data_IF_085138264700
#
_entry.id   IF_085138264700
#
_cell.length_a   1.000
_cell.length_b   1.000
_cell.length_c   1.000
_cell.angle_alpha   90.00
_cell.angle_beta   90.00
_cell.angle_gamma   90.00
#
_symmetry.space_group_name_H-M   'P 1'
#
loop_
_entity.id
_entity.type
_entity.pdbx_description
1 polymer ?
#
# COMPACT_ATOMS: atom_id res chain seq x y z
N UNK A 1 36.06 23.65 35.17
CA UNK A 1 35.24 23.61 33.94
C UNK A 1 35.13 21.68 33.86
N UNK A 2 33.45 21.88 33.06
CA UNK A 2 32.97 20.53 33.53
C UNK A 2 32.68 19.52 31.87
N UNK A 3 33.61 18.88 31.93
CA UNK A 3 33.74 17.64 30.71
C UNK A 3 32.24 16.98 30.82
N UNK A 4 32.07 17.41 29.64
CA UNK A 4 30.01 16.59 29.18
C UNK A 4 30.57 15.50 28.54
N UNK A 5 29.99 14.40 29.56
CA UNK A 5 30.78 13.19 28.37
C UNK A 5 29.20 13.12 27.04
N UNK A 6 29.76 13.34 26.25
CA UNK A 6 28.82 12.77 24.88
C UNK A 6 28.06 12.00 25.34
N UNK A 7 27.00 11.76 25.31
CA UNK A 7 26.04 9.97 25.06
C UNK A 7 26.47 9.80 23.47
N UNK A 8 26.80 8.47 23.42
CA UNK A 8 27.16 8.21 22.44
C UNK A 8 26.21 8.03 21.88
N UNK A 9 26.11 8.65 20.12
CA UNK A 9 25.13 8.09 18.89
C UNK A 9 25.35 6.67 18.74
N UNK A 10 24.24 5.60 19.09
CA UNK A 10 24.42 4.38 18.77
C UNK A 10 23.92 4.25 17.55
N UNK A 11 24.77 4.10 16.43
CA UNK A 11 24.99 3.81 15.32
C UNK A 11 23.63 3.57 14.87
N UNK A 12 22.86 4.13 13.77
CA UNK A 12 21.06 3.66 13.38
C UNK A 12 22.06 2.30 12.84
N UNK A 13 21.06 1.34 12.41
CA UNK A 13 20.65 0.13 11.91
C UNK A 13 21.04 0.49 10.33
N UNK A 14 21.59 -0.59 9.53
CA UNK A 14 21.69 -0.19 8.58
C UNK A 14 20.74 0.05 7.97
N UNK A 15 20.23 0.80 6.93
CA UNK A 15 19.31 1.39 5.77
C UNK A 15 18.48 -0.41 5.00
N UNK A 16 17.86 -1.27 6.05
CA UNK A 16 17.85 -1.84 5.03
C UNK A 16 16.55 -1.24 3.90
N UNK A 17 16.94 -1.65 2.88
CA UNK A 17 16.32 -0.21 1.65
C UNK A 17 15.46 -0.70 1.20
N UNK A 18 14.26 -2.05 2.47
CA UNK A 18 13.17 -2.20 1.68
C UNK A 18 12.50 -2.52 2.79
N UNK A 19 11.86 -1.49 3.76
CA UNK A 19 10.90 -1.84 5.05
C UNK A 19 9.40 -1.82 4.37
N UNK A 20 9.14 -2.19 3.15
CA UNK A 20 7.87 -2.41 2.21
C UNK A 20 7.94 -3.35 2.02
N UNK A 21 6.78 -4.49 1.72
CA UNK A 21 6.12 -5.65 1.31
C UNK A 21 6.01 -5.23 -0.32
N UNK A 22 6.53 -5.26 -1.65
CA UNK A 22 6.41 -5.54 -2.65
C UNK A 22 5.23 -6.16 -3.19
N UNK A 23 3.38 -5.92 -3.11
CA UNK A 23 3.16 -6.91 -3.66
C UNK A 23 2.54 -6.59 -5.49
N UNK A 24 2.56 -7.47 -6.29
CA UNK A 24 2.62 -7.06 -7.43
C UNK A 24 1.60 -8.02 -8.19
N UNK A 25 0.19 -7.46 -8.69
CA UNK A 25 -1.10 -8.45 -9.07
C UNK A 25 -0.98 -7.27 -10.61
N UNK A 26 -0.53 -8.65 -11.80
CA UNK A 26 -0.64 -8.79 -12.63
C UNK A 26 -1.38 -9.47 -14.01
N UNK A 27 -2.07 -9.53 -14.84
CA UNK A 27 -2.67 -10.54 -15.88
C UNK A 27 -1.32 -11.37 -16.14
N UNK A 28 -1.94 -12.79 -16.82
CA UNK A 28 -0.84 -13.38 -16.97
C UNK A 28 -0.46 -12.97 -18.16
N UNK A 29 1.35 -13.35 -18.66
CA UNK A 29 1.93 -12.97 -19.47
C UNK A 29 1.99 -10.94 -19.84
N UNK A 30 1.99 -10.43 -18.33
CA UNK A 30 2.04 -9.14 -18.03
C UNK A 30 0.62 -8.31 -18.62
N UNK A 31 -0.21 -9.26 -19.21
CA UNK A 31 -1.90 -8.33 -19.58
C UNK A 31 -2.45 -7.44 -18.73
N UNK A 32 -2.71 -6.70 -19.22
CA UNK A 32 -3.55 -5.50 -18.54
C UNK A 32 -4.63 -6.42 -17.78
N UNK A 33 -5.24 -6.09 -16.53
CA UNK A 33 -6.49 -6.38 -15.55
C UNK A 33 -7.17 -5.89 -15.55
N UNK A 34 -8.47 -6.76 -15.76
CA UNK A 34 -10.15 -5.70 -15.87
C UNK A 34 -10.11 -5.25 -13.98
N UNK A 35 -11.07 -4.54 -13.90
CA UNK A 35 -11.40 -4.17 -12.57
C UNK A 35 -11.50 -5.26 -11.53
N UNK A 36 -12.52 -5.81 -11.91
CA UNK A 36 -12.70 -7.62 -11.28
C UNK A 36 -11.89 -8.35 -10.86
N UNK A 37 -10.58 -8.45 -11.98
CA UNK A 37 -9.86 -9.34 -11.81
C UNK A 37 -8.38 -8.29 -10.94
N UNK A 38 -8.50 -6.91 -10.61
CA UNK A 38 -8.20 -6.84 -9.43
C UNK A 38 -8.59 -6.87 -8.67
N UNK A 39 -9.98 -6.80 -8.23
CA UNK A 39 -10.78 -7.14 -7.05
C UNK A 39 -10.73 -8.40 -6.86
N UNK A 40 -10.63 -9.40 -7.30
CA UNK A 40 -10.40 -10.83 -6.91
C UNK A 40 -8.69 -11.11 -6.59
N UNK A 41 -7.54 -10.22 -7.19
CA UNK A 41 -6.29 -10.29 -6.74
C UNK A 41 -6.11 -9.96 -5.73
N UNK A 42 -6.63 -8.66 -5.10
CA UNK A 42 -6.59 -8.00 -3.84
C UNK A 42 -7.15 -8.81 -2.81
N UNK A 43 -8.42 -9.51 -3.05
CA UNK A 43 -8.69 -10.44 -1.99
C UNK A 43 -7.90 -11.76 -1.67
N UNK A 44 -7.11 -11.89 -2.77
CA UNK A 44 -5.96 -12.90 -2.81
C UNK A 44 -4.84 -12.66 -2.37
N UNK A 45 -4.32 -11.21 -2.03
CA UNK A 45 -3.33 -10.69 -1.59
C UNK A 45 -3.77 -10.87 -0.19
N UNK A 46 -4.86 -10.34 0.29
CA UNK A 46 -5.04 -10.09 1.77
C UNK A 46 -5.08 -11.24 2.29
N UNK A 47 -5.65 -12.30 1.82
CA UNK A 47 -5.54 -13.69 2.20
C UNK A 47 -4.05 -14.55 2.58
N UNK A 48 -3.37 -14.19 1.75
CA UNK A 48 -2.15 -14.29 2.05
C UNK A 48 -1.59 -13.63 3.27
N UNK A 49 -1.78 -12.22 3.09
CA UNK A 49 -1.29 -11.53 4.42
C UNK A 49 -1.89 -12.08 5.83
N UNK A 50 -2.88 -12.74 5.58
CA UNK A 50 -3.86 -13.06 7.36
C UNK A 50 -2.64 -14.24 7.40
N UNK A 51 -1.45 -14.60 6.96
CA UNK A 51 -0.69 -15.53 7.41
C UNK A 51 0.11 -15.06 8.85
N UNK A 52 0.34 -14.19 8.63
CA UNK A 52 1.30 -12.85 9.32
C UNK A 52 0.14 -11.75 10.66
N UNK A 53 -1.20 -12.25 10.68
CA UNK A 53 -1.98 -11.63 11.68
C UNK A 53 -1.61 -11.59 13.20
N UNK A 54 -0.79 -12.66 13.45
CA UNK A 54 -0.77 -13.44 14.97
C UNK A 54 1.16 -12.55 15.20
N UNK A 55 1.18 -11.74 14.61
CA UNK A 55 2.72 -10.81 14.58
C UNK A 55 2.57 -9.75 13.88
N UNK A 56 1.83 -9.40 13.33
CA UNK A 56 2.30 -8.45 12.19
C UNK A 56 1.28 -7.46 12.27
N UNK A 57 1.61 -5.72 11.97
CA UNK A 57 0.46 -5.18 11.76
C UNK A 57 0.63 -4.05 10.80
N UNK A 58 0.20 -3.51 9.58
CA UNK A 58 -0.01 -3.23 8.69
C UNK A 58 -0.32 -1.62 9.36
N UNK A 59 1.04 -0.34 8.90
CA UNK A 59 1.06 0.82 9.21
C UNK A 59 0.54 1.97 7.91
N UNK A 60 0.85 1.21 6.80
CA UNK A 60 0.09 2.12 5.48
C UNK A 60 0.42 1.06 4.97
N UNK A 61 -1.17 1.52 3.58
CA UNK A 61 -0.87 0.77 2.63
C UNK A 61 -1.21 1.57 0.99
N UNK A 62 -0.72 1.90 -0.09
CA UNK A 62 -0.88 2.23 -1.20
C UNK A 62 -0.70 1.61 -2.59
N UNK A 63 -1.90 2.09 -3.17
CA UNK A 63 -1.80 0.65 -4.01
C UNK A 63 -1.65 1.84 -5.32
N UNK A 64 -0.56 1.90 -6.09
CA UNK A 64 -0.35 2.29 -7.82
C UNK A 64 -1.08 1.47 -8.59
N UNK A 65 -1.60 2.41 -9.27
CA UNK A 65 -3.05 2.11 -10.28
C UNK A 65 -2.16 2.61 -11.84
N UNK A 66 -1.98 1.75 -12.58
CA UNK A 66 -1.73 2.43 -14.45
C UNK A 66 -3.15 1.94 -14.94
N UNK A 67 -3.99 2.67 -15.17
CA UNK A 67 -5.16 2.43 -16.08
C UNK A 67 -4.86 2.57 -17.08
N UNK A 68 -5.24 2.02 -18.24
CA UNK A 68 -5.20 2.30 -19.40
C UNK A 68 -6.69 1.98 -20.50
N UNK A 69 -6.77 3.01 -20.89
CA UNK A 69 -7.89 2.83 -22.00
C UNK A 69 -8.29 1.67 -22.63
N UNK A 70 -9.19 1.60 -24.07
CA UNK A 70 -9.46 0.33 -24.54
C UNK A 70 -8.41 0.18 -25.81
N UNK A 71 -7.63 0.96 -25.82
CA UNK A 71 -6.53 1.38 -26.94
C UNK A 71 -5.04 1.33 -26.39
N UNK A 72 -5.48 0.97 -24.82
CA UNK A 72 -3.70 0.38 -23.92
C UNK A 72 -3.36 2.31 -24.09
N UNK A 73 -3.71 3.04 -23.86
CA UNK A 73 -3.48 4.58 -23.28
C UNK A 73 -3.26 4.57 -22.24
N UNK A 74 -2.44 5.35 -21.25
CA UNK A 74 -2.52 5.61 -19.85
C UNK A 74 -3.67 6.76 -19.55
N UNK A 75 -4.53 6.51 -18.87
CA UNK A 75 -5.34 7.54 -18.42
C UNK A 75 -5.28 7.75 -17.16
N UNK A 76 -5.39 9.66 -16.72
CA UNK A 76 -5.97 10.03 -15.40
C UNK A 76 -7.23 9.97 -14.86
N UNK A 77 -7.21 9.53 -13.73
CA UNK A 77 -8.82 9.21 -13.37
C UNK A 77 -9.59 10.99 -12.97
N UNK A 78 -8.35 11.65 -12.07
CA UNK A 78 -8.85 12.66 -11.81
C UNK A 78 -7.64 13.72 -12.01
N UNK A 79 -7.93 15.00 -11.07
CA UNK A 79 -6.94 15.94 -11.38
C UNK A 79 -5.29 15.73 -10.58
N UNK A 80 -5.83 15.01 -10.16
CA UNK A 80 -4.06 14.47 -9.30
C UNK A 80 -3.84 13.23 -9.27
N UNK A 81 -4.43 12.62 -9.84
CA UNK A 81 -5.07 10.89 -10.51
C UNK A 81 -4.15 9.94 -8.86
N UNK A 82 -5.18 10.73 -7.97
CA UNK A 82 -4.51 10.25 -6.38
C UNK A 82 -6.10 10.17 -6.10
N UNK A 83 -6.27 8.88 -5.24
CA UNK A 83 -7.18 8.53 -4.93
C UNK A 83 -6.75 7.49 -2.97
N UNK A 84 -7.65 8.35 -2.34
CA UNK A 84 -7.71 7.93 -0.85
C UNK A 84 -8.93 7.54 -0.40
N UNK A 85 -8.85 5.94 -0.10
CA UNK A 85 -9.62 5.31 0.24
C UNK A 85 -9.06 4.78 1.53
N UNK A 86 -10.43 5.33 2.90
CA UNK A 86 -10.67 5.13 4.53
C UNK A 86 -10.87 3.59 4.77
N UNK A 87 -10.78 2.79 4.78
CA UNK A 87 -11.43 1.27 5.52
C UNK A 87 -12.31 1.21 5.87
N UNK A 88 -12.78 2.48 6.58
CA UNK A 88 -13.12 2.74 8.13
C UNK A 88 -14.36 3.36 8.08
N UNK A 89 -14.34 3.98 7.10
CA UNK A 89 -15.75 5.31 6.97
C UNK A 89 -16.46 4.58 6.40
N UNK A 90 -16.98 3.28 6.67
CA UNK A 90 -18.57 2.87 5.97
C UNK A 90 -19.10 2.26 6.59
N UNK A 91 -20.17 2.98 7.69
CA UNK A 91 -21.26 2.86 8.69
C UNK A 91 -21.61 3.72 9.54
N UNK A 92 -21.10 4.30 10.50
CA UNK A 92 -21.26 4.96 11.33
C UNK A 92 -21.45 6.57 10.80
N UNK A 93 -20.93 7.15 10.26
CA UNK A 93 -20.73 8.01 9.45
C UNK A 93 -22.05 8.82 8.37
N UNK A 94 -22.38 8.18 7.93
CA UNK A 94 -23.78 8.20 7.05
C UNK A 94 -24.59 8.67 7.96
N UNK A 95 -24.63 8.01 8.97
CA UNK A 95 -26.05 8.46 9.98
C UNK A 95 -25.57 8.99 10.56
N UNK A 96 -25.38 10.58 10.85
CA UNK A 96 -25.06 11.77 11.69
C UNK A 96 -26.34 11.34 13.02
N UNK A 97 -25.48 10.99 14.29
CA UNK A 97 -25.96 11.76 15.53
C UNK A 97 -24.62 12.79 15.95
#
# INVERSE_FOLDING_TARGET
MGLRKGKGRKAAPPKNELPALKVRLRGKDNSALSIQQLGEGLLEAAQVLKQYEDGYRIKSATIYLTMIDEHGTPVCINKTNELTIYPYQSAADEHGV
#
